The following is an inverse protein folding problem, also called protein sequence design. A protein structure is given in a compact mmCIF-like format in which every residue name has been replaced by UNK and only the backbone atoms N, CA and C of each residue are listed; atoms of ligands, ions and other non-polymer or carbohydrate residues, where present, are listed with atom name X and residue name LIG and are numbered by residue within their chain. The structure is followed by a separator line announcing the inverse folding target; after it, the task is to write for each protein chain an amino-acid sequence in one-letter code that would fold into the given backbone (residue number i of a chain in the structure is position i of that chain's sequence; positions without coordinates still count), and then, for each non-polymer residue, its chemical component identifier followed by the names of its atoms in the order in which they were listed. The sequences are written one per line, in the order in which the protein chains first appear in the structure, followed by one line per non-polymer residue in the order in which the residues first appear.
data_IF_516380735985
#
_entry.id   IF_516380735985
#
_cell.length_a   1.000
_cell.length_b   1.000
_cell.length_c   1.000
_cell.angle_alpha   90.00
_cell.angle_beta   90.00
_cell.angle_gamma   90.00
#
_symmetry.space_group_name_H-M   'P 1'
#
loop_
_entity.id
_entity.type
_entity.pdbx_description
1 polymer ?
#
# COMPACT_ATOMS: atom_id res chain seq x y z
N UNK A 1 31.56 5.42 5.08
CA UNK A 1 30.18 5.14 5.27
C UNK A 1 29.21 5.77 5.16
N UNK A 2 28.59 6.51 4.32
CA UNK A 2 27.95 7.71 4.87
C UNK A 2 26.41 7.08 5.13
N UNK A 3 26.13 8.09 6.16
CA UNK A 3 24.85 7.54 6.85
C UNK A 3 24.00 8.01 6.23
N UNK A 4 23.39 6.87 5.42
CA UNK A 4 22.07 7.43 4.51
C UNK A 4 21.22 7.71 5.19
N UNK A 5 21.07 9.12 5.30
CA UNK A 5 20.13 9.88 6.20
C UNK A 5 19.04 9.69 5.45
N UNK A 6 17.87 9.05 5.82
CA UNK A 6 16.12 9.00 5.94
C UNK A 6 15.81 10.78 5.65
N UNK A 7 16.62 11.41 4.85
CA UNK A 7 15.82 12.54 4.59
C UNK A 7 14.64 12.82 3.90
N UNK A 8 13.76 13.25 4.19
CA UNK A 8 12.07 13.28 3.27
C UNK A 8 12.71 13.82 2.32
N UNK A 9 12.11 13.48 0.83
CA UNK A 9 12.30 14.12 -0.41
C UNK A 9 11.48 15.03 -0.15
N UNK A 10 11.68 15.85 -1.04
CA UNK A 10 10.59 16.75 -0.83
C UNK A 10 8.91 16.58 -1.50
N UNK A 11 8.86 16.17 -2.49
CA UNK A 11 7.70 15.23 -2.84
C UNK A 11 6.64 14.34 -1.54
N UNK A 12 7.51 14.27 -0.48
CA UNK A 12 7.03 13.21 0.66
C UNK A 12 6.34 14.91 1.58
N UNK A 13 7.24 15.66 2.19
CA UNK A 13 7.30 16.44 2.23
C UNK A 13 5.72 17.37 2.05
N UNK A 14 5.54 17.45 0.89
CA UNK A 14 4.45 18.17 0.32
C UNK A 14 3.03 17.41 0.39
N UNK A 15 3.48 15.85 -0.19
CA UNK A 15 2.61 14.85 0.93
C UNK A 15 2.18 14.53 1.88
N UNK A 16 3.02 15.14 2.93
CA UNK A 16 2.26 14.56 4.22
C UNK A 16 1.41 16.12 4.41
N UNK A 17 1.87 17.15 4.11
CA UNK A 17 1.37 18.59 4.37
C UNK A 17 -0.42 18.31 3.81
N UNK A 18 0.03 17.41 2.53
CA UNK A 18 -1.60 17.40 2.06
C UNK A 18 -2.74 16.61 2.56
N UNK A 19 -1.93 15.05 3.25
CA UNK A 19 -2.75 14.39 3.71
C UNK A 19 -3.08 15.01 4.98
N UNK A 20 -2.39 15.44 6.07
CA UNK A 20 -2.88 15.94 7.30
C UNK A 20 -3.69 16.95 7.60
N UNK A 21 -3.89 17.76 6.34
CA UNK A 21 -4.66 18.79 5.37
C UNK A 21 -6.36 18.33 5.05
N UNK A 22 -5.77 17.57 4.92
CA UNK A 22 -7.41 16.51 4.33
C UNK A 22 -8.36 16.34 5.68
N UNK A 23 -9.25 16.85 4.79
CA UNK A 23 -10.98 16.66 5.52
C UNK A 23 -11.00 15.05 6.14
N UNK A 24 -10.60 14.04 4.85
CA UNK A 24 -10.89 12.29 5.09
C UNK A 24 -9.43 12.18 6.76
N UNK A 25 -8.68 13.17 6.96
CA UNK A 25 -7.85 12.67 8.21
C UNK A 25 -8.25 13.42 9.67
N UNK A 26 -9.66 14.29 9.09
CA UNK A 26 -9.98 15.26 9.95
C UNK A 26 -10.02 14.79 11.67
N UNK A 27 -9.16 14.92 12.87
CA UNK A 27 -9.25 14.58 13.88
C UNK A 27 -7.96 13.39 14.88
N UNK A 28 -7.67 13.54 13.17
CA UNK A 28 -6.46 12.39 13.77
C UNK A 28 -5.36 13.07 13.98
N UNK A 29 -4.59 12.60 15.20
CA UNK A 29 -3.24 13.56 15.90
C UNK A 29 -2.07 13.54 15.42
N UNK A 30 -1.42 14.93 15.51
CA UNK A 30 -0.07 14.75 14.76
C UNK A 30 0.68 15.96 15.50
N UNK A 31 1.83 15.81 15.52
CA UNK A 31 3.04 16.52 16.09
C UNK A 31 3.86 17.33 14.95
N UNK A 32 4.24 18.35 15.07
CA UNK A 32 5.29 18.82 14.93
C UNK A 32 6.90 19.11 15.37
N UNK A 33 8.08 19.09 14.66
CA UNK A 33 8.85 19.01 15.24
C UNK A 33 9.16 20.98 15.43
N UNK A 34 10.35 21.22 16.39
CA UNK A 34 10.75 22.62 16.10
C UNK A 34 11.56 22.89 14.70
N UNK A 35 11.45 22.00 13.79
CA UNK A 35 11.77 22.77 12.74
C UNK A 35 10.94 22.75 11.38
N UNK A 36 9.51 22.58 12.24
CA UNK A 36 8.08 22.46 11.49
C UNK A 36 7.89 21.49 10.71
N UNK A 37 8.50 20.12 10.96
CA UNK A 37 8.19 18.95 9.86
C UNK A 37 7.49 17.86 10.91
N UNK A 38 6.35 17.53 10.03
CA UNK A 38 5.57 16.69 10.59
C UNK A 38 6.03 14.83 11.08
N UNK A 39 5.53 15.08 12.83
CA UNK A 39 5.92 13.66 13.30
C UNK A 39 5.19 12.38 12.39
N UNK A 40 5.32 11.84 11.37
CA UNK A 40 4.90 10.70 10.60
C UNK A 40 4.49 9.97 11.75
N UNK A 41 5.42 9.51 12.26
CA UNK A 41 5.10 8.33 12.76
C UNK A 41 4.81 8.18 14.81
N UNK A 42 3.96 7.63 14.54
CA UNK A 42 3.52 7.96 16.02
C UNK A 42 3.23 6.28 16.61
N UNK A 43 4.30 5.76 17.58
CA UNK A 43 4.31 3.47 17.59
C UNK A 43 2.85 3.85 18.60
N UNK A 44 2.19 2.77 18.35
CA UNK A 44 1.14 2.47 18.98
C UNK A 44 0.75 2.43 20.42
N UNK A 45 1.97 2.11 21.13
CA UNK A 45 2.31 1.82 22.38
C UNK A 45 2.40 3.30 22.78
N UNK A 46 3.19 4.37 22.26
CA UNK A 46 3.09 5.55 22.93
C UNK A 46 1.76 6.39 23.09
N UNK A 47 1.14 7.45 23.45
CA UNK A 47 0.36 8.37 24.18
C UNK A 47 0.04 8.92 23.11
N UNK A 48 0.19 9.23 21.45
CA UNK A 48 -0.34 9.59 20.38
C UNK A 48 -0.82 8.31 19.59
N UNK A 49 0.26 7.30 19.41
CA UNK A 49 -0.15 5.94 18.85
C UNK A 49 -1.51 5.28 19.67
N UNK A 50 -1.74 5.49 20.65
CA UNK A 50 -3.05 4.72 21.31
C UNK A 50 -4.29 5.84 21.00
N UNK A 51 -3.86 7.02 20.50
CA UNK A 51 -5.09 7.83 20.31
C UNK A 51 -5.20 8.05 18.77
N UNK A 52 -4.64 7.43 18.00
CA UNK A 52 -5.03 7.41 16.63
C UNK A 52 -5.64 5.99 16.65
N UNK A 53 -5.11 4.57 17.38
CA UNK A 53 -5.45 3.44 17.08
C UNK A 53 -6.97 3.57 17.39
N UNK A 54 -7.61 4.68 18.22
CA UNK A 54 -8.88 5.10 18.65
C UNK A 54 -9.46 5.73 17.50
N UNK A 55 -9.15 6.58 17.03
CA UNK A 55 -9.24 7.02 15.55
C UNK A 55 -9.70 6.26 14.42
N UNK A 56 -8.51 5.18 14.33
CA UNK A 56 -8.61 4.32 13.44
C UNK A 56 -9.56 3.82 13.50
N UNK A 57 -9.47 2.93 14.77
CA UNK A 57 -11.47 2.43 15.27
C UNK A 57 -12.69 2.69 14.51
N UNK A 58 -12.81 4.21 15.37
CA UNK A 58 -13.62 4.78 14.60
C UNK A 58 -13.92 5.21 13.43
N UNK A 59 -13.15 5.51 12.53
CA UNK A 59 -13.46 5.39 10.80
C UNK A 59 -13.58 3.63 10.56
N UNK A 60 -13.10 2.79 11.19
CA UNK A 60 -13.53 1.51 10.97
C UNK A 60 -15.42 1.26 10.89
N UNK A 61 -15.74 1.87 12.54
CA UNK A 61 -17.07 2.16 12.43
C UNK A 61 -18.10 3.06 11.86
N UNK A 62 -17.17 3.89 11.44
CA UNK A 62 -17.95 4.48 10.19
C UNK A 62 -18.17 3.85 9.08
N UNK A 63 -17.37 3.48 8.06
CA UNK A 63 -17.15 2.79 7.19
C UNK A 63 -18.03 1.22 7.12
N UNK A 64 -18.45 0.85 8.39
CA UNK A 64 -19.04 -0.45 8.29
C UNK A 64 -18.06 -1.71 8.30
N UNK A 65 -16.55 -1.03 8.76
CA UNK A 65 -15.63 -2.43 8.39
C UNK A 65 -15.84 -3.04 9.58
N UNK A 66 -15.91 -4.29 10.09
CA UNK A 66 -15.49 -4.80 11.12
C UNK A 66 -14.33 -4.74 11.68
N UNK A 67 -14.00 -4.86 13.00
CA UNK A 67 -12.77 -4.39 13.46
C UNK A 67 -12.20 -5.81 13.85
N UNK A 68 -11.44 -6.71 12.39
CA UNK A 68 -10.93 -8.15 13.04
C UNK A 68 -9.13 -7.63 11.88
N UNK A 69 -8.70 -8.64 12.22
CA UNK A 69 -7.41 -8.71 11.54
C UNK A 69 -7.52 -8.08 10.26
N UNK A 70 -6.41 -6.94 9.68
CA UNK A 70 -6.30 -6.67 8.64
C UNK A 70 -7.60 -5.13 8.59
N UNK A 71 -8.06 -5.06 9.47
CA UNK A 71 -9.06 -3.99 9.29
C UNK A 71 -8.31 -2.46 8.57
N UNK A 72 -7.49 -2.61 9.56
CA UNK A 72 -6.58 -1.14 9.18
C UNK A 72 -6.35 -0.58 7.53
N UNK A 73 -5.63 -1.67 7.01
CA UNK A 73 -5.38 -1.52 5.59
C UNK A 73 -6.73 -1.03 4.94
N UNK A 74 -7.93 -1.85 4.91
CA UNK A 74 -9.25 -1.55 4.42
C UNK A 74 -9.56 -0.07 4.49
N UNK A 75 -9.39 -0.11 6.16
CA UNK A 75 -10.14 1.91 6.22
C UNK A 75 -8.71 2.79 6.09
N UNK A 76 -7.67 2.46 5.76
CA UNK A 76 -6.10 3.17 5.10
C UNK A 76 -6.32 3.55 3.79
N UNK A 77 -6.98 2.46 2.54
CA UNK A 77 -7.04 2.37 1.54
C UNK A 77 -8.39 3.22 1.07
N UNK A 78 -9.90 3.06 2.08
CA UNK A 78 -10.76 3.25 1.91
C UNK A 78 -11.14 5.29 2.25
N UNK A 79 -9.91 5.47 2.92
CA UNK A 79 -9.92 7.23 3.41
C UNK A 79 -8.89 7.91 2.72
N UNK A 80 -8.12 7.08 2.24
CA UNK A 80 -7.03 7.97 1.42
C UNK A 80 -7.45 8.32 0.03
N UNK A 81 -7.27 10.00 0.34
CA UNK A 81 -7.76 11.06 -0.90
C UNK A 81 -7.47 10.24 -2.51
N UNK A 82 -5.96 9.98 -2.48
CA UNK A 82 -6.40 9.76 -3.68
C UNK A 82 -6.08 8.42 -4.36
N UNK A 83 -5.88 7.52 -3.35
CA UNK A 83 -5.07 6.10 -3.61
C UNK A 83 -3.42 5.70 -4.00
N UNK A 84 -3.03 6.80 -3.78
CA UNK A 84 -1.60 7.10 -3.66
C UNK A 84 -0.62 7.57 -2.83
N UNK A 85 0.47 7.24 -2.72
CA UNK A 85 1.23 7.06 -1.63
C UNK A 85 2.59 7.99 -2.38
N UNK A 86 2.97 8.45 -1.76
CA UNK A 86 4.55 9.55 -1.91
C UNK A 86 5.52 8.62 -1.34
N UNK A 87 6.44 8.07 -2.04
CA UNK A 87 7.98 7.40 -1.12
C UNK A 87 9.08 8.44 -1.12
N UNK A 88 8.87 8.89 0.88
CA UNK A 88 10.21 9.44 1.27
C UNK A 88 11.49 9.24 1.09
N UNK A 89 11.82 8.13 0.11
CA UNK A 89 13.40 8.86 -0.52
C UNK A 89 13.53 8.87 -1.68
N UNK A 90 12.81 8.67 -2.77
CA UNK A 90 12.61 8.72 -4.10
C UNK A 90 11.51 9.56 -4.50
N UNK A 91 10.66 10.26 -3.82
CA UNK A 91 9.60 10.48 -4.17
C UNK A 91 8.23 10.47 -5.00
N UNK A 92 9.04 9.03 -5.58
CA UNK A 92 7.63 8.47 -6.47
C UNK A 92 6.38 8.75 -5.82
N UNK A 93 5.35 8.44 -6.77
CA UNK A 93 3.93 8.95 -6.32
C UNK A 93 3.82 6.81 -6.60
N UNK A 94 2.95 5.83 -5.43
CA UNK A 94 2.96 4.48 -5.68
C UNK A 94 1.24 4.16 -5.45
N UNK A 95 0.70 3.78 -6.38
CA UNK A 95 -0.54 3.19 -6.19
C UNK A 95 -0.89 1.77 -4.02
N UNK A 96 -1.37 2.42 -3.27
CA UNK A 96 -1.44 1.72 -2.22
C UNK A 96 -2.85 0.94 -2.69
N UNK A 97 -3.36 0.36 -3.91
CA UNK A 97 -3.94 -0.56 -4.26
C UNK A 97 -3.38 -1.86 -4.22
N UNK A 98 -4.03 -3.22 -4.54
CA UNK A 98 -3.36 -4.39 -4.84
C UNK A 98 -3.93 -4.85 -6.27
N UNK A 99 -2.32 -3.67 -7.06
CA UNK A 99 -2.97 -3.62 -8.44
C UNK A 99 -1.72 -4.40 -9.06
N UNK A 100 -0.58 -4.32 -8.06
CA UNK A 100 0.79 -4.74 -8.62
C UNK A 100 1.30 -5.86 -8.53
N UNK A 101 1.41 -7.16 -9.44
CA UNK A 101 1.25 -8.74 -9.65
C UNK A 101 2.52 -9.06 -8.22
N UNK A 102 1.97 -9.74 -7.72
CA UNK A 102 2.94 -10.90 -6.48
C UNK A 102 4.25 -11.39 -6.98
N UNK A 103 5.33 -12.00 -6.52
CA UNK A 103 6.47 -12.29 -6.81
C UNK A 103 5.76 -13.71 -7.60
N UNK A 104 4.77 -14.14 -7.23
CA UNK A 104 4.55 -15.62 -7.76
C UNK A 104 3.93 -15.73 -9.09
N UNK A 105 2.86 -14.61 -9.24
CA UNK A 105 1.97 -13.83 -10.45
C UNK A 105 3.11 -13.36 -11.50
N UNK A 106 4.19 -12.49 -11.00
CA UNK A 106 5.28 -12.07 -11.88
C UNK A 106 5.93 -13.28 -12.44
N UNK A 107 6.30 -14.50 -11.99
CA UNK A 107 6.87 -15.48 -12.85
C UNK A 107 6.21 -16.30 -13.68
N UNK A 108 4.91 -16.00 -13.69
CA UNK A 108 3.80 -16.90 -14.52
C UNK A 108 3.75 -16.07 -15.52
N UNK A 109 3.84 -14.26 -15.37
CA UNK A 109 3.63 -13.38 -17.03
C UNK A 109 5.42 -12.86 -17.31
N UNK A 110 6.33 -13.49 -16.78
CA UNK A 110 7.47 -13.30 -16.97
C UNK A 110 8.10 -11.67 -17.07
N UNK A 111 6.97 -10.70 -16.31
CA UNK A 111 7.31 -9.44 -16.59
C UNK A 111 8.35 -8.57 -15.20
N UNK A 112 8.81 -7.58 -15.36
CA UNK A 112 9.47 -7.32 -13.98
C UNK A 112 8.67 -6.45 -13.13
N UNK A 113 8.64 -6.23 -12.10
CA UNK A 113 7.81 -5.50 -10.72
C UNK A 113 6.83 -4.13 -10.36
N UNK A 114 7.28 -3.86 -11.75
CA UNK A 114 7.35 -2.17 -12.05
C UNK A 114 5.99 -1.29 -12.58
N UNK A 115 5.06 -2.67 -12.65
CA UNK A 115 3.99 -2.29 -13.84
C UNK A 115 2.89 -2.26 -12.96
N UNK A 116 1.45 -2.00 -13.29
CA UNK A 116 0.12 -2.46 -12.90
C UNK A 116 0.24 -3.54 -13.83
N UNK A 117 -0.96 -4.15 -12.83
CA UNK A 117 -1.67 -5.49 -13.94
C UNK A 117 -2.59 -5.00 -15.22
N UNK A 118 -2.72 -3.82 -15.20
CA UNK A 118 -3.96 -3.46 -15.77
C UNK A 118 -3.03 -2.58 -17.20
N UNK A 119 -2.25 -1.93 -17.03
CA UNK A 119 -0.95 -1.92 -17.59
C UNK A 119 -0.42 -3.29 -18.48
N UNK A 120 0.20 -3.68 -17.83
CA UNK A 120 0.42 -5.40 -18.63
C UNK A 120 -0.42 -5.89 -19.20
N UNK A 121 -1.64 -6.35 -18.58
CA UNK A 121 -2.75 -6.77 -19.59
C UNK A 121 -2.82 -5.95 -21.13
N UNK A 122 -2.93 -4.28 -21.11
CA UNK A 122 -2.67 -3.17 -21.94
C UNK A 122 -1.63 -4.09 -23.05
N UNK A 123 -0.54 -3.67 -22.44
CA UNK A 123 0.90 -3.84 -23.21
C UNK A 123 1.16 -5.17 -23.67
N UNK A 124 0.79 -6.88 -23.19
CA UNK A 124 1.32 -7.73 -23.51
C UNK A 124 -0.11 -8.72 -24.03
N UNK A 125 -0.48 -8.33 -25.51
CA UNK A 125 -1.58 -9.06 -26.02
C UNK A 125 -1.08 -10.43 -25.82
N UNK A 126 -1.97 -11.42 -24.81
CA UNK A 126 -1.93 -12.77 -24.96
C UNK A 126 -3.32 -13.10 -24.90
N UNK A 127 -3.36 -14.11 -25.30
CA UNK A 127 -4.56 -15.16 -25.59
C UNK A 127 -5.44 -14.86 -23.83
N UNK A 128 -6.94 -14.44 -23.85
CA UNK A 128 -7.40 -14.63 -22.85
C UNK A 128 -7.31 -15.93 -21.73
N UNK A 129 -7.14 -16.62 -22.48
CA UNK A 129 -7.19 -18.40 -22.00
C UNK A 129 -6.01 -18.76 -21.22
N UNK A 130 -4.65 -17.55 -21.55
CA UNK A 130 -3.81 -17.92 -20.71
C UNK A 130 -3.94 -17.14 -19.59
N UNK A 131 -4.61 -15.91 -19.60
CA UNK A 131 -4.66 -14.82 -18.32
C UNK A 131 -6.00 -15.76 -17.33
N UNK A 132 -6.72 -16.07 -18.32
CA UNK A 132 -7.57 -17.04 -17.15
C UNK A 132 -7.08 -18.18 -16.67
N UNK A 133 -6.00 -19.29 -17.15
CA UNK A 133 -4.92 -19.68 -16.31
C UNK A 133 -3.88 -19.20 -15.36
N UNK A 134 -3.47 -18.20 -15.57
CA UNK A 134 -2.79 -17.62 -14.72
C UNK A 134 -3.48 -17.03 -13.40
N UNK A 135 -4.55 -16.68 -13.12
CA UNK A 135 -5.64 -16.10 -12.46
C UNK A 135 -6.66 -17.51 -11.75
N UNK A 136 -6.62 -18.57 -12.31
CA UNK A 136 -6.85 -19.69 -11.61
C UNK A 136 -8.77 -19.49 -12.29
N UNK A 137 -8.79 -19.16 -13.57
CA UNK A 137 -10.30 -18.67 -13.87
C UNK A 137 -10.76 -19.76 -14.75
N UNK A 138 -9.82 -20.56 -15.32
CA UNK A 138 -10.22 -21.64 -16.86
C UNK A 138 -11.32 -21.91 -16.78
N UNK A 139 -12.16 -22.07 -16.10
CA UNK A 139 -13.89 -22.82 -15.84
C UNK A 139 -14.58 -21.71 -15.46
N UNK A 140 -14.22 -20.23 -15.31
CA UNK A 140 -14.98 -19.46 -15.75
C UNK A 140 -15.80 -18.45 -17.09
N UNK A 141 -16.78 -19.13 -17.37
CA UNK A 141 -17.89 -18.74 -18.39
C UNK A 141 -18.27 -17.03 -18.52
N UNK A 142 -18.14 -16.33 -17.46
CA UNK A 142 -18.26 -15.10 -17.40
C UNK A 142 -17.01 -14.61 -17.98
N UNK A 143 -16.16 -14.60 -18.03
CA UNK A 143 -14.74 -13.88 -18.40
C UNK A 143 -14.56 -14.42 -20.05
N UNK A 144 -15.20 -13.60 -20.91
CA UNK A 144 -15.28 -13.81 -22.11
C UNK A 144 -14.41 -12.40 -22.98
N UNK A 145 -14.02 -11.74 -22.62
CA UNK A 145 -13.10 -10.82 -23.11
C UNK A 145 -12.08 -9.64 -22.44
N UNK A 146 -11.41 -9.30 -22.42
CA UNK A 146 -10.72 -8.14 -21.60
C UNK A 146 -11.35 -7.11 -20.55
N UNK A 147 -11.80 -7.11 -21.04
CA UNK A 147 -12.91 -5.84 -19.93
C UNK A 147 -13.62 -6.74 -19.10
N UNK A 148 -14.19 -7.50 -19.55
CA UNK A 148 -14.74 -8.97 -18.05
C UNK A 148 -13.73 -8.93 -17.15
N UNK A 149 -12.48 -9.50 -17.80
CA UNK A 149 -11.47 -9.71 -17.07
C UNK A 149 -11.02 -8.78 -16.17
N UNK A 150 -10.93 -7.28 -16.43
CA UNK A 150 -10.46 -6.32 -15.62
C UNK A 150 -11.43 -6.16 -14.96
N UNK A 151 -12.61 -6.25 -15.13
CA UNK A 151 -13.65 -6.21 -14.44
C UNK A 151 -13.61 -6.92 -13.07
N UNK A 152 -13.40 -8.41 -13.48
CA UNK A 152 -13.06 -9.74 -12.03
C UNK A 152 -11.69 -8.81 -11.28
N UNK A 153 -10.72 -8.76 -12.20
CA UNK A 153 -9.88 -8.50 -11.16
C UNK A 153 -10.07 -6.90 -9.96
N UNK A 154 -10.59 -6.27 -10.94
CA UNK A 154 -11.03 -5.02 -10.20
C UNK A 154 -12.17 -5.60 -8.94
N UNK A 155 -12.93 -5.90 -8.99
CA UNK A 155 -13.61 -6.41 -8.24
C UNK A 155 -13.73 -7.29 -6.94
N UNK A 156 -12.92 -8.58 -7.22
CA UNK A 156 -12.76 -9.37 -6.38
C UNK A 156 -11.56 -9.23 -6.18
N UNK A 157 -10.13 -8.95 -6.69
CA UNK A 157 -8.75 -9.10 -6.09
C UNK A 157 -8.66 -7.30 -5.80
N UNK A 158 -8.73 -6.23 -7.22
CA UNK A 158 -8.48 -4.92 -6.13
C UNK A 158 -9.02 -4.17 -5.03
N UNK A 159 -10.48 -4.57 -5.11
CA UNK A 159 -11.30 -4.15 -4.28
C UNK A 159 -11.41 -4.25 -3.25
N UNK A 160 -11.12 -5.78 -2.76
CA UNK A 160 -11.11 -6.42 -1.26
C UNK A 160 -9.78 -6.50 -0.65
N UNK A 161 -8.48 -6.02 -1.32
CA UNK A 161 -7.02 -5.84 -0.94
C UNK A 161 -6.49 -7.37 -1.37
N UNK A 162 -6.81 -8.19 -2.11
CA UNK A 162 -6.49 -9.87 -1.80
C UNK A 162 -5.20 -9.97 -2.37
N UNK A 163 -4.64 -11.17 -1.64
CA UNK A 163 -3.15 -11.07 -1.18
C UNK A 163 -2.70 -12.25 -2.39
N UNK A 164 -3.80 -13.05 -3.24
CA UNK A 164 -3.59 -14.19 -3.88
C UNK A 164 -2.82 -13.76 -5.49
N UNK A 165 -3.45 -12.81 -6.00
CA UNK A 165 -2.11 -12.12 -7.05
C UNK A 165 -1.52 -11.08 -7.32
N UNK A 166 -2.18 -10.63 -6.28
CA UNK A 166 -1.70 -8.99 -6.28
C UNK A 166 -0.73 -8.84 -4.84
N UNK A 167 -0.10 -7.28 -5.13
CA UNK A 167 0.34 -6.52 -3.86
C UNK A 167 0.32 -5.32 -4.07
N UNK A 168 0.34 -4.43 -2.87
CA UNK A 168 0.87 -2.95 -3.12
C UNK A 168 2.19 -3.05 -2.95
N UNK A 169 2.21 -1.79 -3.53
CA UNK A 169 3.85 -1.32 -3.81
C UNK A 169 4.28 -0.51 -2.44
N UNK A 170 3.40 0.02 -1.48
CA UNK A 170 3.37 0.31 -0.18
C UNK A 170 2.44 -0.16 0.99
N UNK A 171 3.33 -1.02 1.87
CA UNK A 171 2.74 -1.89 2.75
C UNK A 171 1.97 -0.69 4.15
N UNK A 172 0.37 -1.64 4.41
CA UNK A 172 -0.20 -0.84 5.71
C UNK A 172 0.87 -0.47 6.53
N UNK A 173 0.92 0.27 7.46
CA UNK A 173 1.48 0.22 8.92
C UNK A 173 0.40 0.94 10.26
N UNK A 174 -0.72 1.39 9.53
CA UNK A 174 -1.62 1.66 10.98
C UNK A 174 -1.83 0.90 11.92
N UNK A 175 -1.77 1.83 13.08
CA UNK A 175 -1.70 3.37 13.16
C UNK A 175 -0.56 3.49 13.54
N UNK A 176 0.44 3.35 13.40
CA UNK A 176 1.97 3.98 13.80
C UNK A 176 2.25 5.24 12.56
N UNK A 177 1.92 5.04 11.38
CA UNK A 177 2.09 6.10 10.14
C UNK A 177 0.31 6.59 10.27
N UNK A 178 0.65 8.14 10.45
CA UNK A 178 -0.53 8.90 10.01
C UNK A 178 -1.19 8.65 8.85
N UNK A 179 -0.14 8.48 7.63
CA UNK A 179 -1.68 7.83 6.66
C UNK A 179 -1.95 6.49 6.59
N UNK A 180 -1.53 5.35 7.10
CA UNK A 180 -1.32 3.80 7.33
C UNK A 180 -0.70 3.59 6.80
N UNK A 181 0.25 4.24 5.85
CA UNK A 181 1.16 3.17 5.18
C UNK A 181 3.08 3.29 5.40
N UNK A 182 3.58 2.20 5.35
CA UNK A 182 4.83 2.80 4.84
C UNK A 182 5.40 3.86 4.78
N UNK A 183 6.32 4.99 4.81
CA UNK A 183 6.79 5.89 4.14
C UNK A 183 7.58 5.80 2.88
N UNK A 184 8.03 4.30 2.89
CA UNK A 184 8.93 3.90 1.57
C UNK A 184 8.15 2.61 0.98
N UNK A 185 8.05 2.71 -0.28
CA UNK A 185 7.43 1.92 -1.14
C UNK A 185 8.45 0.92 -1.54
N UNK A 186 8.23 -0.35 -1.96
CA UNK A 186 9.23 -0.99 -2.36
C UNK A 186 10.03 -0.96 -3.21
N UNK A 187 10.08 0.32 -4.70
CA UNK A 187 11.24 1.07 -5.13
C UNK A 187 12.18 1.57 -4.49
N UNK A 188 11.99 1.46 -3.02
CA UNK A 188 13.44 1.95 -2.32
C UNK A 188 13.83 0.96 -1.22
N UNK A 189 12.87 0.42 -0.81
CA UNK A 189 12.46 -0.47 0.75
C UNK A 189 13.51 -1.38 0.82
N UNK A 190 13.70 -2.38 0.14
CA UNK A 190 15.16 -2.92 -0.19
C UNK A 190 16.34 -2.63 0.05
N UNK A 191 16.50 -1.52 -0.17
CA UNK A 191 17.62 -0.32 -0.04
C UNK A 191 17.50 0.45 1.48
N UNK A 192 16.19 0.87 1.48
CA UNK A 192 16.04 1.84 3.17
C UNK A 192 16.32 0.67 3.97
N UNK A 193 15.33 -0.24 4.15
CA UNK A 193 15.30 -1.08 5.67
C UNK A 193 16.53 -2.53 5.99
N UNK A 194 17.32 -1.80 6.53
CA UNK A 194 18.33 -2.32 7.10
C UNK A 194 17.91 -3.13 8.45
N UNK A 195 16.74 -2.88 8.78
CA UNK A 195 16.41 -4.22 9.79
C UNK A 195 16.08 -5.25 9.90
N UNK A 196 15.62 -5.71 8.48
CA UNK A 196 15.14 -6.83 7.44
C UNK A 196 16.49 -7.64 6.40
N UNK A 197 17.98 -6.46 7.18
CA UNK A 197 19.18 -7.48 6.55
C UNK A 197 18.96 -9.02 7.38
N UNK A 198 19.06 -10.29 6.52
CA UNK A 198 19.43 -11.61 6.79
C UNK A 198 19.69 -11.75 8.13
N UNK A 199 21.00 -10.99 8.77
CA UNK A 199 21.43 -11.40 9.61
C UNK A 199 20.57 -10.82 10.89
N UNK A 200 19.75 -9.74 10.78
CA UNK A 200 18.73 -9.01 11.46
C UNK A 200 17.52 -10.09 11.94
N UNK A 201 17.02 -10.95 10.79
CA UNK A 201 15.77 -11.47 10.97
C UNK A 201 16.17 -12.64 11.94
N UNK A 202 17.38 -13.31 11.75
CA UNK A 202 17.42 -14.61 12.81
C UNK A 202 17.34 -14.73 14.48
N UNK A 203 17.57 -13.13 14.75
CA UNK A 203 17.16 -12.91 16.09
C UNK A 203 15.62 -12.95 16.38
N UNK A 204 14.75 -13.27 15.50
CA UNK A 204 13.34 -13.82 15.96
C UNK A 204 13.41 -14.78 15.63
N UNK A 205 13.62 -15.64 16.14
CA UNK A 205 13.35 -17.20 16.42
C UNK A 205 13.22 -18.03 17.87
#
# INVERSE_FOLDING_TARGET
MEENNRKNHPNFAQYQEFIVSHPNYAGLTFKRKESGEIVWVAPKVSTDGKLRDIWWQNQAKKLGITIQAGFYVKVAVAIHPTKQHTCQICGKSLSILYVYPNSNTLKKINQPFEQDIFEIIDALPNELDRWKSIFNLSKNTEITDYPSLKNWLQTTQVAVSSKSFFSPVVMSNAPDRFDGFHSDGNCCRSKSDKGRHKSNLQRYR
#
